data_IF_934062160534
#
_entry.id   IF_934062160534
#
_cell.length_a   1.000
_cell.length_b   1.000
_cell.length_c   1.000
_cell.angle_alpha   90.00
_cell.angle_beta   90.00
_cell.angle_gamma   90.00
#
_symmetry.space_group_name_H-M   'P 1'
#
loop_
_entity.id
_entity.type
_entity.pdbx_description
1 polymer ?
#
# COMPACT_ATOMS: atom_id res chain seq x y z
N UNK A 1 -8.80 7.31 -14.90
CA UNK A 1 -7.78 7.28 -14.46
C UNK A 1 -7.73 7.45 -12.87
N UNK A 2 -7.21 6.74 -12.48
CA UNK A 2 -7.30 6.48 -11.61
C UNK A 2 -5.76 6.76 -10.90
N UNK A 3 -4.82 7.00 -9.59
CA UNK A 3 -3.57 7.11 -9.66
C UNK A 3 -3.16 6.05 -8.39
N UNK A 4 -2.71 5.02 -8.54
CA UNK A 4 -2.05 4.48 -7.41
C UNK A 4 -0.90 4.15 -7.20
N UNK A 5 -0.43 4.30 -5.93
CA UNK A 5 0.76 4.17 -4.95
C UNK A 5 1.48 3.10 -5.15
N UNK A 6 2.78 2.89 -6.04
CA UNK A 6 3.46 1.64 -5.33
C UNK A 6 4.63 1.91 -4.98
N UNK A 7 5.44 0.82 -3.98
CA UNK A 7 6.39 1.26 -3.48
C UNK A 7 7.68 0.54 -4.60
N UNK A 8 8.76 1.12 -4.89
CA UNK A 8 9.62 0.73 -6.26
C UNK A 8 11.18 1.25 -5.36
N UNK A 9 12.28 0.50 -4.82
CA UNK A 9 13.09 0.15 -4.00
C UNK A 9 13.22 1.38 -2.74
N UNK A 10 11.81 1.43 -2.08
CA UNK A 10 11.61 1.61 -0.57
C UNK A 10 10.90 3.42 -0.98
N UNK A 11 11.04 4.14 -2.66
CA UNK A 11 9.99 5.18 -2.83
C UNK A 11 8.71 5.15 -3.31
N UNK A 12 7.87 5.89 -2.99
CA UNK A 12 6.46 5.29 -2.67
C UNK A 12 6.23 6.58 -4.35
N UNK A 13 5.79 5.86 -5.50
CA UNK A 13 5.58 6.10 -6.80
C UNK A 13 4.31 5.64 -7.40
N UNK A 14 3.64 7.22 -7.46
CA UNK A 14 2.30 7.35 -8.29
C UNK A 14 2.25 7.04 -9.40
N UNK A 15 1.78 5.66 -10.08
CA UNK A 15 1.24 4.80 -11.42
C UNK A 15 -0.14 5.54 -11.51
N UNK A 16 -0.37 5.86 -12.97
CA UNK A 16 -1.39 6.48 -13.46
C UNK A 16 -1.78 4.93 -14.52
N UNK A 17 -3.51 4.86 -14.38
CA UNK A 17 -3.74 3.80 -14.91
C UNK A 17 -3.33 2.11 -14.69
N UNK A 18 -3.11 2.18 -13.58
CA UNK A 18 -2.15 0.76 -13.16
C UNK A 18 -3.45 -0.52 -13.19
N UNK A 19 -4.56 -0.16 -12.35
CA UNK A 19 -5.48 -1.13 -12.56
C UNK A 19 -6.29 -1.66 -13.91
N UNK A 20 -6.34 -0.78 -15.20
CA UNK A 20 -6.64 -0.98 -16.01
C UNK A 20 -5.22 -1.90 -17.06
N UNK A 21 -4.31 -1.60 -16.54
CA UNK A 21 -2.84 -2.36 -17.17
C UNK A 21 -3.25 -3.42 -16.37
N UNK A 22 -3.15 -4.15 -15.01
CA UNK A 22 -3.20 -5.62 -14.07
C UNK A 22 -4.54 -5.96 -14.89
N UNK A 23 -5.52 -5.16 -15.59
CA UNK A 23 -6.98 -6.19 -16.04
C UNK A 23 -6.80 -6.49 -17.35
N UNK A 24 -6.03 -5.62 -18.00
CA UNK A 24 -5.75 -6.33 -19.69
C UNK A 24 -4.55 -7.73 -19.23
N UNK A 25 -3.71 -7.34 -18.25
CA UNK A 25 -3.00 -8.55 -18.30
C UNK A 25 -3.76 -9.81 -17.45
N UNK A 26 -4.67 -9.47 -16.37
CA UNK A 26 -5.77 -10.69 -16.41
C UNK A 26 -6.39 -11.31 -17.91
N UNK A 27 -6.58 -10.52 -18.79
CA UNK A 27 -7.73 -11.11 -19.99
C UNK A 27 -6.64 -11.83 -20.91
N UNK A 28 -4.84 -11.66 -20.33
CA UNK A 28 -4.42 -12.48 -21.50
C UNK A 28 -3.07 -13.32 -21.17
N UNK A 29 -3.40 -14.74 -21.54
CA UNK A 29 -2.60 -15.65 -20.75
C UNK A 29 -1.37 -15.65 -21.46
N UNK A 30 -0.29 -15.46 -20.09
CA UNK A 30 0.86 -15.48 -20.39
C UNK A 30 1.07 -16.71 -19.87
N UNK A 31 2.06 -17.66 -20.85
CA UNK A 31 3.04 -18.77 -20.44
C UNK A 31 4.46 -18.53 -19.86
N UNK A 32 4.62 -17.48 -19.38
CA UNK A 32 5.59 -17.37 -18.77
C UNK A 32 5.60 -15.79 -18.09
N UNK A 33 6.63 -16.15 -16.67
CA UNK A 33 6.20 -14.43 -15.53
C UNK A 33 7.23 -13.61 -16.24
N UNK A 34 8.08 -13.60 -17.08
CA UNK A 34 9.02 -12.77 -17.72
C UNK A 34 8.31 -11.99 -18.92
N UNK A 35 7.71 -11.98 -19.98
CA UNK A 35 6.60 -12.14 -20.60
C UNK A 35 5.65 -10.91 -20.56
N UNK A 36 5.36 -11.75 -19.23
CA UNK A 36 4.07 -10.78 -17.92
C UNK A 36 4.66 -9.92 -17.72
N UNK A 37 5.69 -9.64 -17.06
CA UNK A 37 6.88 -8.48 -16.07
C UNK A 37 6.81 -7.35 -17.16
N UNK A 38 7.27 -7.91 -18.79
CA UNK A 38 7.66 -6.53 -19.81
C UNK A 38 6.49 -6.36 -20.32
N UNK A 39 5.35 -7.28 -20.15
CA UNK A 39 3.75 -6.68 -20.46
C UNK A 39 3.37 -5.30 -20.06
N UNK A 40 3.78 -5.96 -18.67
CA UNK A 40 2.79 -4.93 -17.94
C UNK A 40 3.54 -3.62 -17.93
N UNK A 41 5.27 -3.69 -17.96
CA UNK A 41 6.32 -2.80 -18.02
C UNK A 41 5.87 -1.45 -19.42
N UNK A 42 5.55 -2.30 -20.38
CA UNK A 42 5.13 -2.03 -21.89
C UNK A 42 4.07 -1.53 -21.84
N UNK A 43 3.27 -1.58 -20.87
CA UNK A 43 1.11 -0.91 -20.69
C UNK A 43 1.52 -0.07 -19.81
N UNK A 44 2.21 0.28 -18.58
CA UNK A 44 2.31 1.38 -17.57
C UNK A 44 3.49 2.38 -18.85
N UNK A 45 4.24 2.20 -19.38
CA UNK A 45 5.11 3.20 -20.32
C UNK A 45 4.51 3.99 -20.88
N UNK A 46 2.95 3.63 -21.63
CA UNK A 46 2.21 4.26 -22.28
C UNK A 46 1.59 5.83 -21.88
N UNK A 47 1.82 5.15 -19.99
CA UNK A 47 0.78 6.77 -19.53
C UNK A 47 1.50 7.12 -18.66
N UNK A 48 3.05 6.27 -18.05
CA UNK A 48 3.83 6.85 -17.17
C UNK A 48 5.13 6.91 -18.16
N UNK A 49 6.21 8.07 -17.15
CA UNK A 49 7.64 7.71 -17.86
C UNK A 49 8.21 6.94 -16.37
N UNK A 50 8.96 6.38 -17.34
CA UNK A 50 10.06 4.58 -16.84
C UNK A 50 11.21 4.72 -17.49
N UNK A 51 12.36 5.12 -16.66
CA UNK A 51 13.84 6.15 -17.14
C UNK A 51 14.35 4.26 -17.79
N UNK A 52 15.46 3.71 -18.14
CA UNK A 52 15.57 2.46 -19.01
C UNK A 52 16.22 2.05 -17.19
N UNK A 53 17.04 2.34 -16.62
CA UNK A 53 18.03 2.35 -15.25
C UNK A 53 17.22 1.88 -14.38
N UNK A 54 16.03 1.98 -14.35
CA UNK A 54 14.63 1.66 -13.12
C UNK A 54 13.79 0.30 -14.07
N UNK A 55 13.70 -0.08 -15.23
CA UNK A 55 12.74 -0.99 -15.60
C UNK A 55 12.60 -2.19 -14.88
N UNK A 56 13.69 -2.34 -14.75
CA UNK A 56 13.86 -4.07 -13.76
C UNK A 56 12.92 -3.64 -12.48
N UNK A 57 13.11 -2.91 -11.79
CA UNK A 57 12.90 -2.30 -10.38
C UNK A 57 11.43 -2.61 -10.33
N UNK A 58 10.77 -1.78 -11.68
CA UNK A 58 9.27 -1.47 -11.77
C UNK A 58 9.20 -2.93 -12.38
N UNK A 59 9.67 -3.50 -13.31
CA UNK A 59 8.72 -4.81 -13.52
C UNK A 59 8.69 -5.81 -12.26
N UNK A 60 9.71 -5.92 -11.39
CA UNK A 60 9.42 -6.66 -9.78
C UNK A 60 7.96 -6.06 -9.19
N UNK A 61 8.18 -4.92 -9.27
CA UNK A 61 7.01 -4.04 -8.74
C UNK A 61 5.58 -4.30 -8.79
N UNK A 62 5.29 -4.27 -10.34
CA UNK A 62 4.53 -4.25 -11.41
C UNK A 62 4.22 -6.01 -11.02
N UNK A 63 4.45 -6.87 -11.36
CA UNK A 63 4.53 -8.17 -10.57
C UNK A 63 4.06 -8.41 -9.43
N UNK A 64 4.71 -7.48 -8.47
CA UNK A 64 4.22 -7.94 -6.80
C UNK A 64 2.71 -7.20 -6.49
N UNK A 65 2.68 -6.12 -7.84
CA UNK A 65 1.33 -5.82 -7.70
C UNK A 65 0.23 -6.87 -8.09
N UNK A 66 0.67 -7.30 -9.21
CA UNK A 66 -0.27 -7.84 -9.96
C UNK A 66 -0.65 -9.15 -9.29
N UNK A 67 0.32 -9.89 -8.59
CA UNK A 67 0.14 -10.80 -7.46
C UNK A 67 -1.35 -10.29 -6.67
N UNK A 68 -1.04 -9.60 -5.92
CA UNK A 68 -2.09 -9.03 -4.89
C UNK A 68 -3.10 -8.53 -5.50
N UNK A 69 -3.40 -8.28 -6.83
CA UNK A 69 -4.42 -8.04 -7.23
C UNK A 69 -5.63 -9.29 -7.72
N UNK A 70 -3.91 -10.18 -7.98
CA UNK A 70 -4.95 -11.54 -8.11
C UNK A 70 -5.30 -12.39 -7.36
N UNK A 71 -5.30 -11.76 -5.69
CA UNK A 71 -5.56 -12.77 -4.68
C UNK A 71 -4.93 -13.99 -4.15
N UNK A 72 -3.39 -13.64 -4.77
CA UNK A 72 -2.42 -14.28 -3.35
C UNK A 72 -1.93 -13.71 -2.56
N UNK A 73 -2.58 -14.27 -1.42
CA UNK A 73 -1.61 -13.67 -0.01
C UNK A 73 -0.34 -13.80 -0.54
N UNK A 74 0.10 -12.77 -1.00
CA UNK A 74 1.67 -12.37 -1.47
C UNK A 74 1.52 -11.93 0.18
N UNK A 75 2.70 -12.35 0.70
CA UNK A 75 3.09 -12.16 2.55
C UNK A 75 3.63 -10.78 2.04
N UNK A 76 3.03 -9.81 2.86
CA UNK A 76 3.32 -8.56 3.24
C UNK A 76 4.16 -8.39 3.44
N UNK A 77 5.36 -7.81 3.27
CA UNK A 77 7.16 -7.56 3.22
C UNK A 77 5.98 -6.52 4.48
N UNK A 78 5.56 -6.60 5.57
CA UNK A 78 5.43 -5.98 7.06
C UNK A 78 6.59 -5.90 7.57
N UNK A 79 8.05 -5.35 6.99
CA UNK A 79 8.74 -5.34 8.10
C UNK A 79 8.43 -4.22 8.89
N UNK A 80 8.00 -4.61 10.00
CA UNK A 80 7.25 -4.05 11.20
C UNK A 80 6.33 -4.37 11.61
N UNK A 81 6.52 -3.44 12.89
CA UNK A 81 4.90 -3.57 14.13
C UNK A 81 4.07 -2.25 13.39
N UNK A 82 2.80 -2.79 13.45
CA UNK A 82 2.09 -1.34 13.19
C UNK A 82 1.30 -1.23 14.07
N UNK A 83 1.41 0.36 14.43
CA UNK A 83 1.02 0.94 16.01
C UNK A 83 0.09 1.94 15.59
N UNK A 84 -1.32 1.74 16.06
CA UNK A 84 -2.51 2.55 15.66
C UNK A 84 -3.14 3.44 16.78
N UNK A 85 -3.17 4.04 16.36
CA UNK A 85 -3.71 5.54 17.62
C UNK A 85 -5.48 5.62 16.84
N UNK A 86 -6.23 5.41 18.11
CA UNK A 86 -7.84 6.13 17.61
C UNK A 86 -7.88 7.19 18.51
N UNK A 87 -8.18 8.01 17.81
CA UNK A 87 -8.51 9.61 18.35
C UNK A 87 -9.25 10.73 17.47
N UNK A 88 -10.08 11.01 18.01
CA UNK A 88 -10.28 12.70 17.12
C UNK A 88 -9.68 13.42 16.99
N UNK A 89 -8.48 13.01 16.69
CA UNK A 89 -7.50 14.33 16.39
C UNK A 89 -7.44 15.33 17.93
N UNK A 90 -7.75 15.48 18.85
CA UNK A 90 -7.53 16.08 20.12
C UNK A 90 -6.13 16.28 20.39
N UNK A 91 -5.36 17.60 20.97
CA UNK A 91 -4.20 17.81 21.73
C UNK A 91 -3.94 16.50 22.06
N UNK A 92 -4.44 15.86 22.98
CA UNK A 92 -3.91 14.55 23.70
C UNK A 92 -3.32 13.35 22.94
N UNK A 93 -4.09 13.51 22.13
CA UNK A 93 -4.30 12.44 21.29
C UNK A 93 -2.73 12.52 20.28
N UNK A 94 -2.72 13.83 19.48
CA UNK A 94 -1.49 14.04 18.93
C UNK A 94 -0.16 14.40 20.16
N UNK A 95 -0.23 14.29 21.54
CA UNK A 95 0.68 14.05 22.11
C UNK A 95 0.93 12.63 22.49
N UNK A 96 0.01 11.63 22.53
CA UNK A 96 0.52 10.62 22.13
C UNK A 96 1.30 10.05 21.14
N UNK A 97 0.45 10.54 19.97
CA UNK A 97 1.61 10.36 18.60
C UNK A 97 2.86 10.52 18.51
N UNK A 98 2.83 12.09 19.38
CA UNK A 98 4.39 11.76 19.71
C UNK A 98 5.31 11.05 20.10
N UNK A 99 4.96 10.86 21.62
CA UNK A 99 5.42 10.24 22.19
C UNK A 99 5.52 8.51 22.00
N UNK A 100 4.76 7.98 21.16
CA UNK A 100 4.97 6.44 20.63
C UNK A 100 5.55 7.11 18.99
N UNK A 101 5.42 7.94 18.58
CA UNK A 101 6.89 8.40 17.65
C UNK A 101 8.41 8.41 17.85
N UNK A 102 8.67 8.83 19.59
CA UNK A 102 9.89 9.15 20.22
C UNK A 102 10.45 7.69 20.60
N UNK A 103 9.14 6.54 20.67
CA UNK A 103 9.56 5.57 21.55
C UNK A 103 10.25 4.18 20.04
N UNK A 104 9.21 4.36 19.52
CA UNK A 104 9.92 3.60 18.35
C UNK A 104 11.07 4.22 17.41
N UNK A 105 11.33 5.24 17.50
CA UNK A 105 12.79 5.73 17.09
C UNK A 105 13.84 5.96 18.04
N UNK A 106 13.69 5.50 19.27
CA UNK A 106 14.64 4.89 20.25
C UNK A 106 14.72 3.77 20.26
N UNK A 107 13.93 2.98 19.98
CA UNK A 107 13.71 1.84 19.94
C UNK A 107 14.54 0.74 18.98
N UNK A 108 14.63 1.73 17.72
CA UNK A 108 15.08 1.48 16.12
C UNK A 108 14.45 0.57 15.74
N UNK A 109 12.77 -0.04 15.77
CA UNK A 109 11.88 -0.49 15.25
C UNK A 109 11.24 0.01 14.34
N UNK A 110 11.42 -1.26 13.05
CA UNK A 110 10.85 -0.96 12.22
C UNK A 110 9.13 -0.86 12.35
N UNK A 111 8.33 0.33 11.99
CA UNK A 111 7.08 0.25 12.58
C UNK A 111 6.37 1.05 12.08
N UNK A 112 5.27 1.29 11.51
CA UNK A 112 4.59 1.71 11.05
C UNK A 112 3.27 2.50 12.03
N UNK A 113 2.90 4.10 11.92
CA UNK A 113 2.46 4.41 12.90
C UNK A 113 1.04 5.35 12.57
N UNK A 114 -0.20 4.79 12.27
CA UNK A 114 -1.22 5.34 11.69
C UNK A 114 -2.34 5.77 12.60
N UNK A 115 -2.37 7.24 12.52
CA UNK A 115 -3.57 7.87 13.30
C UNK A 115 -5.08 8.10 12.85
N UNK A 116 -5.70 6.98 13.32
CA UNK A 116 -7.07 6.84 12.80
C UNK A 116 -8.22 7.87 13.05
N UNK A 117 -8.54 8.92 12.60
CA UNK A 117 -9.03 10.29 12.93
C UNK A 117 -10.50 10.02 12.48
N UNK A 118 -11.09 9.58 11.62
CA UNK A 118 -12.11 9.22 11.32
C UNK A 118 -12.65 7.28 11.42
N UNK A 119 -13.19 7.13 12.96
CA UNK A 119 -14.16 6.01 12.93
C UNK A 119 -15.26 6.11 12.12
N UNK A 120 -14.96 5.55 10.47
CA UNK A 120 -16.50 5.42 9.86
C UNK A 120 -16.89 4.66 10.29
N UNK A 121 -18.03 4.21 10.66
CA UNK A 121 -18.55 2.55 11.41
C UNK A 121 -18.78 1.93 9.87
N UNK A 122 -17.97 1.21 9.25
CA UNK A 122 -18.30 0.30 8.53
C UNK A 122 -19.60 -0.56 8.91
N UNK A 123 -20.74 0.00 8.79
CA UNK A 123 -21.70 -1.04 9.22
C UNK A 123 -22.07 -1.60 10.19
N UNK A 124 -22.62 -1.79 11.10
CA UNK A 124 -22.63 -2.74 12.21
C UNK A 124 -23.43 -1.87 13.38
N UNK A 125 -24.78 -1.91 13.63
CA UNK A 125 -25.73 -1.78 14.89
C UNK A 125 -25.35 -2.53 15.76
N UNK A 126 -24.51 -2.29 16.26
CA UNK A 126 -24.05 -2.77 18.07
C UNK A 126 -23.69 -1.91 19.35
N UNK A 127 -25.34 -2.01 19.39
CA UNK A 127 -25.88 -1.20 20.94
C UNK A 127 -24.84 -0.76 22.39
N UNK A 128 -23.62 -2.00 22.17
CA UNK A 128 -22.65 -1.92 22.97
C UNK A 128 -21.64 -0.74 23.72
N UNK A 129 -21.51 0.28 22.45
CA UNK A 129 -21.14 1.30 22.52
C UNK A 129 -21.43 2.24 23.94
N UNK A 130 -22.40 2.50 24.07
CA UNK A 130 -23.09 3.33 25.32
C UNK A 130 -22.88 3.11 26.60
N UNK A 131 -22.21 1.63 27.19
CA UNK A 131 -22.09 1.12 28.03
C UNK A 131 -20.66 0.86 29.41
N UNK A 132 -19.85 2.27 28.72
CA UNK A 132 -18.60 2.04 30.09
C UNK A 132 -18.95 4.08 30.17
N UNK A 133 -19.46 4.12 31.23
CA UNK A 133 -19.83 5.37 31.86
C UNK A 133 -18.78 5.37 33.11
#
# INVERSE_FOLDING_TARGET
MEIKQINIKGNQIGIIGLDEVLESAKQTQFSDENSLKDFLLQKVKQQNYIPVSAEDDYKVALYREYRRFFGEEVEKEETGLAIRILGPGCPRCEQLEKEVMAVVEELSLPANIEHIRDLVPRGGSDPLFCLFR
#
